data_IF_964404579435
#
_entry.id   IF_964404579435
#
_cell.length_a   1.000
_cell.length_b   1.000
_cell.length_c   1.000
_cell.angle_alpha   90.00
_cell.angle_beta   90.00
_cell.angle_gamma   90.00
#
_symmetry.space_group_name_H-M   'P 1'
#
loop_
_entity.id
_entity.type
_entity.pdbx_description
1 polymer ?
#
# COMPACT_ATOMS: atom_id res chain seq x y z
N UNK A 1 43.38 8.03 5.85
CA UNK A 1 42.44 7.89 5.46
C UNK A 1 41.32 8.85 6.10
N UNK A 2 41.35 10.24 5.56
CA UNK A 2 40.32 10.63 6.72
C UNK A 2 38.99 10.73 6.39
N UNK A 3 37.90 11.29 7.41
CA UNK A 3 37.00 10.80 7.59
C UNK A 3 36.37 11.55 6.87
N UNK A 4 36.48 12.35 5.81
CA UNK A 4 36.02 13.16 5.01
C UNK A 4 36.02 12.13 3.87
N UNK A 5 36.70 11.43 3.28
CA UNK A 5 37.24 10.17 2.26
C UNK A 5 35.88 8.94 2.18
N UNK A 6 35.53 8.84 4.00
CA UNK A 6 34.62 7.98 3.97
C UNK A 6 33.39 8.77 3.73
N UNK A 7 33.09 9.86 4.15
CA UNK A 7 31.74 10.28 3.92
C UNK A 7 31.86 10.71 2.42
N UNK A 8 32.67 10.71 1.65
CA UNK A 8 32.46 11.32 -0.60
C UNK A 8 32.42 10.05 -0.88
N UNK A 9 32.51 8.89 -0.26
CA UNK A 9 31.21 7.44 -0.44
C UNK A 9 29.78 7.48 -0.19
N UNK A 10 29.58 8.06 0.87
CA UNK A 10 28.23 7.98 1.39
C UNK A 10 27.42 9.03 0.51
N UNK A 11 28.01 9.68 -0.53
CA UNK A 11 27.38 10.78 -1.35
C UNK A 11 26.99 10.28 -2.36
N UNK A 12 25.31 10.67 -2.90
CA UNK A 12 25.04 10.62 -4.02
C UNK A 12 25.04 9.14 -4.63
N UNK A 13 24.65 7.94 -3.98
CA UNK A 13 24.56 7.12 -4.72
C UNK A 13 23.43 6.48 -5.69
N UNK A 14 23.70 7.76 -7.39
CA UNK A 14 22.94 7.28 -8.27
C UNK A 14 23.32 6.20 -8.84
N UNK A 15 22.00 5.86 -8.66
CA UNK A 15 21.44 4.14 -8.67
C UNK A 15 21.75 3.27 -9.95
N UNK A 16 22.61 2.95 -10.21
CA UNK A 16 23.29 1.96 -10.87
C UNK A 16 22.71 1.82 -12.28
N UNK A 17 23.20 1.58 -13.08
CA UNK A 17 21.80 1.68 -15.10
C UNK A 17 21.18 0.27 -14.51
N UNK A 18 20.14 0.53 -14.41
CA UNK A 18 19.22 -0.36 -14.47
C UNK A 18 19.04 -1.06 -16.02
N UNK A 19 19.95 -0.96 -16.39
CA UNK A 19 19.90 -1.36 -17.96
C UNK A 19 20.34 -2.69 -17.51
N UNK A 20 19.72 -4.05 -18.76
CA UNK A 20 20.24 -5.34 -18.86
C UNK A 20 21.17 -5.63 -19.15
N UNK A 21 22.13 -6.27 -19.15
CA UNK A 21 23.11 -6.53 -19.69
C UNK A 21 23.57 -7.81 -20.78
N UNK A 22 22.27 -8.47 -20.55
CA UNK A 22 22.08 -10.07 -21.23
C UNK A 22 22.78 -11.07 -19.75
N UNK A 23 22.76 -10.66 -18.83
CA UNK A 23 23.27 -11.58 -17.59
C UNK A 23 22.15 -12.66 -17.47
N UNK A 24 22.49 -13.61 -16.82
CA UNK A 24 21.55 -14.56 -16.48
C UNK A 24 20.70 -14.55 -15.10
N UNK A 25 19.55 -14.74 -15.18
CA UNK A 25 18.27 -14.23 -14.70
C UNK A 25 18.08 -15.85 -13.95
N UNK A 26 17.51 -15.70 -12.41
CA UNK A 26 16.65 -16.64 -11.51
C UNK A 26 15.48 -15.82 -10.85
N UNK A 27 14.50 -17.16 -10.26
CA UNK A 27 13.44 -16.94 -9.88
C UNK A 27 13.78 -16.88 -8.13
N UNK A 28 13.17 -16.03 -7.43
CA UNK A 28 12.88 -16.36 -6.13
C UNK A 28 11.79 -15.89 -5.32
N UNK A 29 10.95 -17.13 -4.71
CA UNK A 29 9.99 -17.05 -3.89
C UNK A 29 10.10 -17.69 -2.59
N UNK A 30 8.67 -18.19 -2.36
CA UNK A 30 8.25 -18.80 -1.10
C UNK A 30 9.02 -20.00 -1.28
N UNK A 31 9.36 -20.86 -2.53
CA UNK A 31 9.57 -22.28 -3.26
C UNK A 31 11.23 -22.11 -2.09
N UNK A 32 11.58 -21.43 -2.63
CA UNK A 32 13.48 -20.69 -2.15
C UNK A 32 13.75 -20.32 -1.34
N UNK A 33 12.61 -19.61 -0.44
CA UNK A 33 13.00 -18.80 0.96
C UNK A 33 13.14 -17.47 0.71
N UNK A 34 13.07 -16.88 -0.55
CA UNK A 34 13.69 -15.79 -0.98
C UNK A 34 14.79 -15.64 -1.09
N UNK A 35 16.14 -16.86 -1.13
CA UNK A 35 17.42 -16.88 -1.70
C UNK A 35 17.73 -16.15 -3.36
N UNK A 36 18.42 -15.30 -2.92
CA UNK A 36 19.33 -14.98 -3.64
C UNK A 36 20.25 -15.59 -4.84
N UNK A 37 20.63 -16.80 -4.25
CA UNK A 37 21.84 -17.16 -4.53
C UNK A 37 21.51 -18.76 -5.12
N UNK A 38 20.14 -19.35 -5.12
CA UNK A 38 19.91 -20.63 -5.17
C UNK A 38 20.19 -20.76 -6.61
N UNK A 39 21.29 -21.47 -7.24
CA UNK A 39 21.53 -22.00 -8.40
C UNK A 39 20.37 -22.80 -9.30
N UNK A 40 19.44 -23.34 -8.52
CA UNK A 40 18.51 -24.50 -8.91
C UNK A 40 17.16 -23.74 -10.11
N UNK A 41 17.15 -22.93 -9.23
CA UNK A 41 16.07 -21.72 -10.69
C UNK A 41 16.70 -20.55 -11.26
N UNK A 42 18.02 -20.61 -12.12
CA UNK A 42 18.75 -19.86 -12.77
C UNK A 42 17.72 -19.93 -14.42
N UNK A 43 16.99 -19.22 -14.74
CA UNK A 43 16.24 -18.90 -15.69
C UNK A 43 17.70 -19.25 -17.21
N UNK A 44 17.75 -20.12 -18.00
CA UNK A 44 18.57 -20.26 -19.13
C UNK A 44 18.12 -19.67 -20.35
N UNK A 45 19.34 -18.73 -20.66
CA UNK A 45 19.21 -17.52 -21.52
C UNK A 45 18.84 -18.74 -23.28
N UNK A 46 17.74 -18.22 -23.73
CA UNK A 46 17.11 -19.25 -25.08
C UNK A 46 18.28 -18.44 -26.18
N UNK A 47 18.42 -18.64 -27.53
CA UNK A 47 18.91 -18.14 -28.41
C UNK A 47 17.86 -17.78 -29.56
N UNK A 48 17.75 -16.31 -29.36
CA UNK A 48 17.04 -16.14 -30.15
C UNK A 48 17.88 -15.34 -31.64
N UNK A 49 17.54 -15.08 -33.04
CA UNK A 49 18.72 -14.50 -33.78
C UNK A 49 17.81 -12.97 -33.85
N UNK A 50 17.27 -12.58 -32.60
CA UNK A 50 17.13 -10.77 -32.39
C UNK A 50 18.08 -10.17 -31.61
N UNK A 51 19.09 -9.73 -31.99
CA UNK A 51 19.62 -8.71 -31.12
C UNK A 51 19.50 -7.96 -29.76
N UNK A 52 18.30 -7.70 -29.89
CA UNK A 52 17.28 -6.29 -28.88
C UNK A 52 16.70 -7.36 -27.83
N UNK A 53 16.76 -8.62 -28.25
CA UNK A 53 15.48 -9.17 -26.92
C UNK A 53 16.14 -10.89 -26.13
N UNK A 54 16.25 -10.43 -25.50
CA UNK A 54 16.72 -11.53 -24.20
C UNK A 54 15.79 -12.48 -24.31
N UNK A 55 15.86 -13.21 -24.18
CA UNK A 55 14.55 -14.49 -23.85
C UNK A 55 15.46 -15.56 -22.82
N UNK A 56 14.95 -15.87 -22.19
CA UNK A 56 15.11 -16.55 -20.69
C UNK A 56 13.99 -18.04 -20.42
N UNK A 57 14.09 -19.24 -19.99
CA UNK A 57 13.31 -20.07 -20.02
C UNK A 57 14.04 -21.25 -19.06
N UNK A 58 13.21 -21.49 -17.80
CA UNK A 58 12.97 -22.28 -16.70
C UNK A 58 12.06 -23.17 -16.91
N UNK A 59 12.42 -25.01 -16.89
CA UNK A 59 11.23 -25.60 -16.84
C UNK A 59 10.90 -25.95 -15.16
N UNK A 60 10.26 -26.21 -14.58
CA UNK A 60 9.93 -26.86 -13.41
C UNK A 60 8.49 -27.46 -13.29
N UNK A 61 8.56 -28.66 -12.48
CA UNK A 61 7.29 -29.26 -11.81
C UNK A 61 6.65 -28.38 -10.60
N UNK A 62 5.21 -28.23 -10.76
CA UNK A 62 4.84 -27.51 -9.54
C UNK A 62 4.09 -28.80 -8.75
N UNK A 63 4.56 -28.95 -7.41
CA UNK A 63 3.93 -30.34 -7.13
C UNK A 63 2.81 -29.89 -6.29
N UNK A 64 2.44 -28.41 -5.99
CA UNK A 64 1.53 -28.93 -5.82
C UNK A 64 0.57 -27.25 -6.61
N UNK A 65 0.61 -27.18 -7.62
CA UNK A 65 -0.04 -27.36 -8.98
C UNK A 65 0.13 -25.42 -8.55
N UNK A 66 1.11 -24.69 -7.78
CA UNK A 66 0.99 -23.24 -7.37
C UNK A 66 2.31 -22.79 -7.51
N UNK A 67 3.08 -21.56 -7.73
CA UNK A 67 4.32 -20.65 -7.56
C UNK A 67 3.85 -19.17 -7.74
N UNK A 68 4.62 -18.88 -6.52
CA UNK A 68 4.55 -17.23 -6.30
C UNK A 68 5.71 -17.38 -6.16
N UNK A 69 6.10 -16.33 -7.82
CA UNK A 69 8.06 -15.92 -7.95
C UNK A 69 8.11 -14.34 -8.13
N UNK A 70 9.13 -13.77 -8.13
CA UNK A 70 9.60 -12.76 -9.00
C UNK A 70 10.87 -13.43 -9.95
N UNK A 71 11.33 -12.07 -10.00
CA UNK A 71 12.59 -12.39 -11.22
C UNK A 71 13.79 -12.05 -11.08
N UNK A 72 14.53 -12.08 -10.58
CA UNK A 72 16.33 -11.51 -10.44
C UNK A 72 17.47 -11.90 -11.31
N UNK A 73 18.43 -10.55 -11.09
CA UNK A 73 19.80 -11.09 -11.78
C UNK A 73 20.59 -12.05 -11.50
N UNK A 74 21.13 -12.78 -11.28
CA UNK A 74 21.98 -13.61 -10.78
C UNK A 74 23.44 -12.69 -10.54
N UNK A 75 23.81 -11.74 -11.14
CA UNK A 75 24.60 -10.95 -10.74
C UNK A 75 24.77 -9.60 -9.65
N UNK A 76 24.04 -9.30 -9.89
CA UNK A 76 23.08 -7.86 -9.10
C UNK A 76 21.94 -8.00 -7.91
N UNK A 77 21.40 -9.25 -7.67
CA UNK A 77 20.38 -9.98 -6.94
C UNK A 77 19.27 -9.07 -7.35
N UNK A 78 18.68 -8.33 -5.88
CA UNK A 78 17.20 -7.80 -5.61
C UNK A 78 18.11 -6.31 -6.49
N UNK A 79 18.92 -5.69 -6.66
CA UNK A 79 19.20 -5.03 -7.16
C UNK A 79 19.14 -4.49 -9.02
N UNK A 80 18.57 -5.43 -9.56
CA UNK A 80 17.96 -5.81 -11.05
C UNK A 80 16.48 -6.82 -10.18
N UNK A 81 15.64 -6.57 -10.59
CA UNK A 81 14.59 -7.51 -10.38
C UNK A 81 13.51 -7.05 -11.04
N UNK A 82 12.67 -7.78 -11.64
CA UNK A 82 11.32 -7.91 -12.78
C UNK A 82 10.64 -8.41 -12.00
N UNK A 83 9.55 -7.15 -12.05
CA UNK A 83 8.38 -7.61 -10.88
C UNK A 83 6.53 -7.33 -11.59
N UNK A 84 5.70 -7.95 -11.71
CA UNK A 84 4.42 -7.31 -12.08
C UNK A 84 3.71 -6.20 -11.75
N UNK A 85 3.30 -5.29 -11.99
CA UNK A 85 2.84 -3.63 -11.87
C UNK A 85 1.53 -3.59 -11.83
N UNK A 86 0.46 -4.07 -12.24
CA UNK A 86 -0.95 -4.28 -12.40
C UNK A 86 -1.84 -5.79 -11.60
N UNK A 87 -1.91 -5.31 -10.42
CA UNK A 87 -2.98 -7.22 -10.06
C UNK A 87 -3.79 -7.36 -11.01
N UNK A 88 -4.65 -8.22 -11.06
CA UNK A 88 -5.87 -8.57 -10.76
C UNK A 88 -6.66 -8.18 -9.52
N UNK A 89 -7.86 -8.04 -10.30
CA UNK A 89 -9.25 -8.00 -9.15
C UNK A 89 -9.31 -8.66 -8.30
N UNK A 90 -8.72 -9.51 -7.54
CA UNK A 90 -8.22 -10.90 -6.47
C UNK A 90 -6.89 -10.36 -6.17
N UNK A 91 -5.90 -9.22 -6.27
CA UNK A 91 -5.38 -9.07 -5.99
C UNK A 91 -3.64 -10.02 -6.19
N UNK A 92 -3.87 -10.89 -6.97
CA UNK A 92 -2.74 -11.93 -7.33
C UNK A 92 -1.89 -11.31 -8.93
N UNK A 93 -1.40 -11.70 -9.40
CA UNK A 93 -0.31 -11.24 -10.53
C UNK A 93 -0.17 -12.86 -11.62
N UNK A 94 -1.71 -13.41 -11.22
CA UNK A 94 -1.92 -14.72 -12.76
C UNK A 94 -1.37 -14.39 -14.09
N UNK A 95 -0.26 -14.99 -14.05
CA UNK A 95 0.40 -15.47 -15.75
C UNK A 95 -0.55 -16.02 -16.61
N UNK A 96 -1.12 -16.55 -17.33
CA UNK A 96 -1.71 -17.06 -18.25
C UNK A 96 -1.21 -17.58 -19.16
N UNK A 97 -1.40 -19.07 -19.51
CA UNK A 97 -0.46 -19.97 -20.11
C UNK A 97 -0.12 -19.66 -21.69
N UNK A 98 0.80 -19.40 -22.47
CA UNK A 98 1.38 -19.01 -23.63
C UNK A 98 0.71 -17.57 -24.10
N UNK A 99 0.22 -17.15 -22.99
CA UNK A 99 -0.11 -15.49 -23.37
C UNK A 99 0.84 -14.50 -22.66
N UNK A 100 2.16 -13.88 -23.39
CA UNK A 100 3.47 -12.73 -23.00
C UNK A 100 2.53 -11.81 -22.39
N UNK A 101 1.54 -11.58 -23.01
CA UNK A 101 0.79 -10.00 -22.43
C UNK A 101 -0.49 -10.10 -21.10
N UNK A 102 -0.36 -10.95 -20.63
CA UNK A 102 -1.45 -11.41 -19.48
C UNK A 102 -0.94 -11.12 -18.25
N UNK A 103 0.20 -10.11 -17.84
CA UNK A 103 0.86 -9.62 -16.80
C UNK A 103 1.73 -8.19 -17.00
N UNK A 104 1.56 -7.06 -17.43
CA UNK A 104 2.67 -5.91 -17.33
C UNK A 104 3.19 -6.27 -16.14
N UNK A 105 4.63 -6.23 -16.73
CA UNK A 105 5.88 -5.95 -15.48
C UNK A 105 6.85 -4.75 -15.94
N UNK A 106 7.91 -4.83 -14.68
CA UNK A 106 8.24 -3.66 -15.01
C UNK A 106 10.00 -4.13 -14.01
N UNK A 107 10.94 -3.58 -14.96
CA UNK A 107 12.36 -3.66 -13.86
C UNK A 107 12.57 -2.54 -12.79
N UNK A 108 12.97 -3.23 -11.90
CA UNK A 108 13.27 -2.02 -10.68
C UNK A 108 14.73 -2.73 -9.90
N UNK A 109 14.63 -1.80 -8.94
CA UNK A 109 15.91 -1.93 -7.41
C UNK A 109 15.94 -2.83 -6.61
N UNK A 110 16.31 -2.58 -5.26
CA UNK A 110 16.12 -3.33 -4.32
C UNK A 110 14.92 -3.19 -3.53
N UNK A 111 14.19 -1.65 -3.55
CA UNK A 111 13.37 -1.05 -3.11
C UNK A 111 12.32 -1.51 -3.80
N UNK A 112 11.70 -1.72 -4.75
CA UNK A 112 10.77 -1.94 -5.81
C UNK A 112 10.30 -3.17 -6.06
N UNK A 113 8.83 -3.40 -6.29
CA UNK A 113 7.98 -4.24 -6.29
C UNK A 113 7.99 -5.31 -5.14
N UNK A 114 8.17 -4.84 -3.87
CA UNK A 114 8.00 -5.91 -2.65
C UNK A 114 6.39 -6.55 -2.67
N UNK A 115 6.23 -7.57 -2.55
CA UNK A 115 5.10 -8.84 -2.90
C UNK A 115 4.26 -8.63 -3.54
N UNK A 116 4.39 -7.75 -5.26
CA UNK A 116 4.50 -8.02 -6.10
C UNK A 116 5.05 -9.44 -6.88
N UNK A 117 4.17 -10.74 -6.83
CA UNK A 117 4.60 -11.73 -7.14
C UNK A 117 3.96 -12.08 -8.51
N UNK A 118 4.63 -12.49 -9.43
CA UNK A 118 3.50 -13.54 -10.48
C UNK A 118 3.75 -14.78 -9.65
N UNK A 119 1.99 -15.13 -10.06
CA UNK A 119 1.79 -16.42 -9.88
C UNK A 119 1.12 -17.40 -11.41
N UNK A 120 1.54 -18.87 -11.03
CA UNK A 120 0.98 -19.67 -11.89
C UNK A 120 0.29 -20.37 -10.74
N UNK A 121 -0.73 -20.92 -11.35
CA UNK A 121 -1.76 -21.93 -10.77
C UNK A 121 -2.55 -22.87 -12.06
N UNK A 122 -2.01 -23.98 -11.63
CA UNK A 122 -1.99 -25.45 -12.75
C UNK A 122 -2.74 -26.67 -11.75
N UNK A 123 -2.77 -27.79 -12.60
CA UNK A 123 -3.00 -28.81 -11.57
C UNK A 123 -1.67 -29.82 -11.08
N UNK A 124 -1.94 -30.14 -9.73
CA UNK A 124 -0.58 -30.75 -9.06
C UNK A 124 0.18 -32.20 -9.78
N UNK A 125 1.45 -31.08 -9.53
CA UNK A 125 2.71 -31.89 -11.06
C UNK A 125 2.67 -32.07 -11.89
N UNK A 126 1.85 -30.85 -12.51
CA UNK A 126 2.28 -30.29 -13.86
C UNK A 126 3.85 -29.43 -14.18
N UNK A 127 4.18 -29.63 -15.28
CA UNK A 127 5.34 -29.40 -15.60
C UNK A 127 5.24 -27.85 -16.12
N UNK A 128 6.05 -26.75 -16.06
CA UNK A 128 5.61 -25.47 -17.01
C UNK A 128 7.08 -24.70 -17.07
N UNK A 129 7.27 -24.41 -18.43
CA UNK A 129 8.42 -24.00 -18.88
C UNK A 129 7.82 -22.23 -18.44
N UNK A 130 8.78 -21.61 -17.72
CA UNK A 130 8.90 -19.76 -17.39
C UNK A 130 9.47 -18.90 -18.01
N UNK A 131 9.10 -18.44 -18.93
CA UNK A 131 9.66 -17.55 -20.01
C UNK A 131 9.25 -16.07 -19.31
N UNK A 132 10.71 -15.90 -19.66
CA UNK A 132 11.36 -14.13 -19.48
C UNK A 132 11.54 -13.35 -20.74
N UNK A 133 10.95 -12.39 -21.05
CA UNK A 133 11.65 -11.37 -22.14
C UNK A 133 11.92 -10.33 -20.96
N UNK A 134 13.42 -9.88 -22.11
CA UNK A 134 13.56 -8.78 -21.88
C UNK A 134 14.59 -7.78 -23.35
N UNK A 135 13.34 -6.44 -23.38
CA UNK A 135 14.08 -6.11 -24.34
C UNK A 135 14.37 -4.82 -24.60
N UNK A 136 15.23 -3.92 -25.34
CA UNK A 136 15.75 -2.83 -25.24
C UNK A 136 14.97 -1.85 -26.09
N UNK A 137 14.24 -0.76 -25.52
CA UNK A 137 13.64 -0.17 -26.36
C UNK A 137 14.68 1.14 -27.43
N UNK A 138 14.73 1.64 -28.15
CA UNK A 138 15.27 3.07 -28.71
C UNK A 138 15.17 4.32 -28.01
N UNK A 139 15.15 4.15 -27.07
CA UNK A 139 15.11 5.66 -26.21
C UNK A 139 16.14 5.25 -25.22
N UNK A 140 16.20 3.68 -24.74
CA UNK A 140 16.49 2.77 -23.92
C UNK A 140 15.55 2.70 -22.37
N UNK A 141 14.18 2.56 -22.87
CA UNK A 141 13.40 2.17 -22.03
C UNK A 141 13.17 0.56 -22.34
N UNK A 142 13.37 -0.22 -20.87
CA UNK A 142 13.58 -1.73 -20.96
C UNK A 142 11.92 -1.70 -20.76
N UNK A 143 12.07 -2.99 -21.61
CA UNK A 143 10.45 -3.79 -21.88
C UNK A 143 10.59 -5.31 -21.41
N UNK A 144 10.02 -5.59 -20.78
CA UNK A 144 9.35 -6.55 -19.79
C UNK A 144 8.58 -7.47 -20.39
N UNK A 145 8.43 -9.10 -20.10
CA UNK A 145 7.58 -9.63 -20.07
C UNK A 145 7.24 -10.85 -19.79
N UNK A 146 6.48 -11.99 -18.68
CA UNK A 146 6.85 -12.93 -17.86
C UNK A 146 5.69 -13.42 -18.44
N UNK A 147 5.42 -14.98 -19.21
CA UNK A 147 4.42 -16.00 -19.23
C UNK A 147 5.31 -17.31 -19.00
N UNK A 148 4.22 -18.25 -18.80
CA UNK A 148 4.36 -19.59 -19.01
C UNK A 148 3.86 -20.16 -20.15
N UNK A 149 4.31 -21.47 -20.52
CA UNK A 149 4.25 -22.71 -21.51
C UNK A 149 3.92 -23.66 -20.66
N UNK A 150 2.77 -24.91 -20.86
CA UNK A 150 2.38 -26.10 -20.66
C UNK A 150 3.78 -27.27 -20.97
N UNK A 151 4.50 -27.78 -20.68
CA UNK A 151 5.56 -28.64 -21.00
C UNK A 151 4.52 -30.06 -21.47
N UNK A 152 3.74 -29.95 -22.14
CA UNK A 152 3.15 -31.21 -22.50
C UNK A 152 4.50 -31.85 -23.86
N UNK A 153 4.17 -33.29 -22.87
CA UNK A 153 4.82 -34.12 -24.39
C UNK A 153 6.07 -34.27 -24.64
N UNK A 154 6.89 -33.13 -24.43
CA UNK A 154 8.25 -33.20 -24.93
C UNK A 154 9.06 -34.20 -24.06
N UNK A 155 9.28 -35.39 -24.11
CA UNK A 155 9.95 -36.35 -23.37
C UNK A 155 11.34 -35.35 -23.44
N UNK A 156 11.32 -34.93 -22.07
CA UNK A 156 12.86 -34.37 -21.49
C UNK A 156 13.89 -35.49 -20.79
N UNK A 157 13.82 -36.42 -22.21
CA UNK A 157 15.13 -37.77 -21.62
C UNK A 157 16.47 -37.05 -21.41
N UNK A 158 16.31 -37.28 -20.21
CA UNK A 158 17.79 -37.05 -19.10
C UNK A 158 18.61 -35.67 -18.58
N UNK A 159 16.96 -34.51 -18.66
CA UNK A 159 17.17 -33.57 -17.57
C UNK A 159 16.43 -33.47 -16.27
N UNK A 160 16.82 -33.33 -15.38
CA UNK A 160 16.29 -33.57 -14.18
C UNK A 160 15.41 -32.02 -13.94
N UNK A 161 14.28 -31.78 -13.91
CA UNK A 161 13.22 -31.11 -13.52
C UNK A 161 13.12 -30.29 -12.16
N UNK A 162 14.10 -29.30 -12.01
CA UNK A 162 13.68 -29.02 -10.83
C UNK A 162 11.95 -29.40 -10.37
N UNK A 163 11.61 -29.58 -9.12
CA UNK A 163 10.58 -29.79 -8.22
C UNK A 163 9.68 -28.87 -7.18
N UNK A 164 9.26 -28.20 -7.48
CA UNK A 164 8.67 -27.10 -6.58
C UNK A 164 7.63 -27.03 -5.35
N UNK A 165 7.85 -27.30 -4.11
CA UNK A 165 6.23 -27.47 -3.54
C UNK A 165 6.21 -26.01 -2.86
N UNK A 166 5.15 -25.65 -3.23
CA UNK A 166 4.54 -24.15 -2.68
C UNK A 166 2.76 -24.52 -2.26
N UNK A 167 3.07 -24.32 -1.11
CA UNK A 167 1.28 -24.82 -0.83
C UNK A 167 0.51 -23.57 -0.88
N UNK A 168 -0.46 -23.77 -1.80
CA UNK A 168 -1.46 -22.59 -2.17
C UNK A 168 -1.94 -21.45 -0.62
N UNK A 169 -2.07 -22.42 0.30
CA UNK A 169 -2.51 -21.22 1.52
C UNK A 169 -1.15 -20.24 2.12
N UNK A 170 0.18 -20.62 1.66
CA UNK A 170 1.26 -19.67 1.91
C UNK A 170 0.91 -18.55 0.98
N UNK A 171 0.35 -19.03 0.03
CA UNK A 171 -0.07 -17.38 -0.26
C UNK A 171 -1.06 -16.75 -0.31
N UNK A 172 -0.26 -15.31 0.41
CA UNK A 172 -1.58 -14.39 0.79
C UNK A 172 -1.50 -13.14 -0.67
N UNK A 173 -2.76 -13.29 -1.07
CA UNK A 173 -3.00 -12.10 -1.94
C UNK A 173 -2.45 -10.50 -1.77
N UNK A 174 -1.93 -9.53 -2.40
CA UNK A 174 -1.54 -8.32 -2.08
C UNK A 174 -3.15 -7.65 -1.43
N UNK A 175 -3.92 -8.09 -1.71
CA UNK A 175 -5.69 -7.92 -1.37
C UNK A 175 -6.22 -8.69 -0.63
N UNK A 176 -6.65 -9.11 0.32
CA UNK A 176 -8.32 -9.91 0.69
C UNK A 176 -9.26 -10.08 -0.52
N UNK A 177 -9.51 -10.96 -0.39
CA UNK A 177 -10.59 -11.38 -1.61
C UNK A 177 -11.69 -10.60 -0.94
N UNK A 178 -12.44 -9.98 -2.03
CA UNK A 178 -13.80 -9.32 -1.44
C UNK A 178 -14.77 -9.87 -0.90
N UNK A 179 -14.37 -11.63 -1.07
CA UNK A 179 -15.49 -12.20 -0.52
C UNK A 179 -15.86 -12.91 0.80
N UNK A 180 -14.20 -12.74 1.65
CA UNK A 180 -13.57 -12.57 2.57
C UNK A 180 -14.54 -11.55 3.53
N UNK A 181 -15.31 -10.64 2.96
CA UNK A 181 -16.54 -10.30 3.44
C UNK A 181 -17.37 -9.90 2.82
N UNK A 182 -18.78 -10.72 4.41
CA UNK A 182 -19.78 -10.52 4.37
C UNK A 182 -20.41 -9.77 3.04
N UNK A 183 -21.05 -9.96 2.32
CA UNK A 183 -22.18 -8.81 1.44
C UNK A 183 -22.66 -8.08 2.31
N UNK A 184 -21.97 -6.19 2.33
CA UNK A 184 -22.88 -5.28 2.91
C UNK A 184 -24.50 -5.52 2.51
N UNK A 185 -25.19 -5.50 3.44
CA UNK A 185 -26.80 -5.54 3.36
C UNK A 185 -26.97 -4.03 1.98
N UNK A 186 -27.33 -4.38 1.27
CA UNK A 186 -27.79 -3.08 0.47
C UNK A 186 -28.47 -2.34 0.66
N UNK A 187 -28.87 -1.48 1.99
CA UNK A 187 -29.67 -0.16 2.39
C UNK A 187 -29.45 0.97 1.98
N UNK A 188 -30.10 0.81 1.19
CA UNK A 188 -29.81 2.83 0.11
C UNK A 188 -29.19 3.91 1.72
N UNK A 189 -28.22 4.77 1.20
CA UNK A 189 -27.81 5.92 1.93
C UNK A 189 -28.26 6.89 0.77
N UNK A 190 -29.32 7.29 1.05
CA UNK A 190 -29.86 8.54 1.12
C UNK A 190 -28.96 9.58 1.16
N UNK A 191 -28.56 10.60 0.10
CA UNK A 191 -27.79 11.36 0.24
C UNK A 191 -28.07 12.39 1.15
N UNK A 192 -27.42 13.20 2.39
CA UNK A 192 -27.71 14.65 3.06
C UNK A 192 -27.31 15.41 2.51
N UNK A 193 -29.08 16.26 1.89
CA UNK A 193 -28.60 17.98 1.88
C UNK A 193 -27.64 18.79 2.95
N UNK A 194 -26.82 19.33 1.84
CA UNK A 194 -25.90 20.60 2.04
C UNK A 194 -26.55 21.66 1.97
N UNK A 195 -26.76 22.06 3.39
CA UNK A 195 -27.48 23.44 3.58
C UNK A 195 -26.81 24.14 4.88
N UNK A 196 -25.91 24.96 5.38
CA UNK A 196 -25.37 25.17 6.41
C UNK A 196 -24.14 26.63 5.84
N UNK A 197 -24.74 27.32 5.28
CA UNK A 197 -23.86 28.70 5.46
C UNK A 197 -23.80 29.84 6.65
N UNK A 198 -23.10 29.89 7.47
CA UNK A 198 -23.01 30.79 8.49
C UNK A 198 -21.49 32.19 8.54
N UNK A 199 -21.60 33.21 8.12
CA UNK A 199 -20.43 33.75 7.16
C UNK A 199 -19.68 34.26 9.25
N UNK A 200 -18.07 33.91 8.75
CA UNK A 200 -17.17 34.72 10.27
C UNK A 200 -17.23 35.79 9.70
N UNK A 201 -17.37 37.21 10.62
CA UNK A 201 -16.92 38.31 10.48
C UNK A 201 -15.53 38.23 10.80
N UNK A 202 -14.95 39.26 9.45
CA UNK A 202 -13.51 40.02 9.62
C UNK A 202 -12.94 40.59 10.88
N UNK A 203 -11.95 40.21 11.48
CA UNK A 203 -10.66 40.79 11.88
C UNK A 203 -9.85 41.26 11.48
N UNK A 204 -9.14 41.69 11.06
CA UNK A 204 -7.80 42.46 10.46
C UNK A 204 -6.73 42.26 11.52
N UNK A 205 -5.72 41.73 11.10
CA UNK A 205 -4.61 41.69 11.94
C UNK A 205 -3.36 41.19 10.96
N UNK A 206 -2.34 42.07 10.65
CA UNK A 206 -0.72 42.09 10.10
C UNK A 206 -0.31 40.50 9.92
N UNK A 207 -0.01 40.47 8.79
CA UNK A 207 0.36 39.02 8.51
C UNK A 207 2.07 39.29 7.96
N UNK A 208 3.23 38.92 8.17
CA UNK A 208 4.20 38.01 7.63
C UNK A 208 3.35 37.55 6.60
N UNK A 209 4.30 37.11 5.45
CA UNK A 209 4.01 36.84 4.41
C UNK A 209 4.05 35.17 3.87
N UNK A 210 2.45 35.18 4.62
CA UNK A 210 1.88 33.79 5.08
C UNK A 210 0.61 33.73 4.23
N UNK A 211 1.16 32.33 3.16
CA UNK A 211 0.10 31.55 2.63
C UNK A 211 -1.42 31.69 2.90
N UNK A 212 -1.95 32.45 2.99
CA UNK A 212 -3.33 32.25 3.27
C UNK A 212 -3.99 30.96 2.72
N UNK A 213 -4.16 30.26 3.95
CA UNK A 213 -4.56 28.53 3.56
C UNK A 213 -6.52 28.88 3.30
N UNK A 214 -6.83 28.60 1.80
CA UNK A 214 -7.86 28.16 1.44
C UNK A 214 -8.99 28.14 2.47
N UNK A 215 -10.56 27.24 2.00
CA UNK A 215 -11.17 27.02 2.56
C UNK A 215 -10.89 25.39 2.75
N UNK A 216 -11.38 25.05 3.53
CA UNK A 216 -10.89 23.40 4.47
C UNK A 216 -12.04 22.43 3.88
N UNK A 217 -11.69 21.61 3.43
CA UNK A 217 -12.88 20.37 2.96
C UNK A 217 -12.34 19.34 3.88
N UNK A 218 -13.87 18.68 4.14
CA UNK A 218 -13.39 17.17 4.74
C UNK A 218 -13.71 16.07 3.33
N UNK A 219 -12.37 15.21 2.80
CA UNK A 219 -12.85 14.15 2.23
C UNK A 219 -12.52 12.82 2.86
N UNK A 220 -14.17 12.16 2.96
CA UNK A 220 -14.10 11.35 3.55
C UNK A 220 -14.03 9.69 2.63
N UNK A 221 -13.40 8.30 3.56
CA UNK A 221 -13.11 7.49 3.18
C UNK A 221 -11.99 7.76 1.90
N UNK A 222 -11.20 8.06 1.27
CA UNK A 222 -9.96 8.09 0.89
C UNK A 222 -9.31 6.95 0.27
N UNK A 223 -9.22 6.34 1.24
CA UNK A 223 -7.93 5.25 1.14
C UNK A 223 -8.09 4.08 0.35
N UNK A 224 -9.47 3.65 -0.42
CA UNK A 224 -9.40 3.15 -1.66
C UNK A 224 -10.00 3.58 -3.30
N UNK A 225 -9.57 4.84 -2.99
CA UNK A 225 -10.34 5.53 -3.66
C UNK A 225 -8.69 6.04 -4.78
N UNK A 226 -8.47 5.76 -6.05
CA UNK A 226 -7.36 6.29 -7.19
C UNK A 226 -7.28 7.95 -7.44
N UNK A 227 -7.88 8.43 -7.75
CA UNK A 227 -8.21 9.39 -7.66
C UNK A 227 -7.57 10.69 -6.65
N UNK A 228 -7.55 9.80 -5.62
CA UNK A 228 -7.33 10.51 -3.99
C UNK A 228 -5.70 9.96 -3.67
N UNK A 229 -4.59 9.35 -4.24
CA UNK A 229 -3.38 8.38 -4.11
C UNK A 229 -2.40 9.66 -3.58
N UNK A 230 -2.26 10.39 -4.16
CA UNK A 230 -1.11 11.26 -3.97
C UNK A 230 -1.73 12.20 -2.38
N UNK A 231 -2.74 12.27 -2.02
CA UNK A 231 -3.23 13.14 -0.49
C UNK A 231 -2.80 12.00 0.28
N UNK A 232 -3.24 10.64 -0.20
CA UNK A 232 -3.00 9.11 0.59
C UNK A 232 -1.45 9.52 1.40
N UNK A 233 -0.59 9.67 0.22
CA UNK A 233 0.95 9.73 0.48
C UNK A 233 1.36 10.78 1.08
N UNK A 234 0.84 11.87 1.02
CA UNK A 234 1.34 13.24 1.95
C UNK A 234 0.46 13.08 3.32
N UNK A 235 -0.86 12.12 3.88
CA UNK A 235 -1.20 11.94 4.80
C UNK A 235 -0.39 10.88 5.43
N UNK A 236 0.35 9.79 4.49
CA UNK A 236 1.46 9.24 5.18
C UNK A 236 3.15 9.44 5.87
N UNK A 237 3.11 10.81 5.16
CA UNK A 237 4.52 11.91 4.85
C UNK A 237 4.06 12.20 6.74
N UNK A 238 2.94 13.09 6.78
CA UNK A 238 2.54 13.54 7.62
C UNK A 238 1.97 12.30 9.45
N UNK A 239 2.04 10.73 8.98
CA UNK A 239 2.24 10.41 9.87
C UNK A 239 3.26 9.45 10.45
N UNK A 240 4.39 9.98 9.23
CA UNK A 240 5.54 9.11 9.54
C UNK A 240 6.08 10.47 10.60
N UNK A 241 6.03 11.68 10.59
CA UNK A 241 6.60 13.12 11.70
C UNK A 241 6.03 12.97 12.73
N UNK A 242 4.58 12.79 12.89
CA UNK A 242 3.52 12.35 14.07
C UNK A 242 3.67 11.35 14.94
N UNK A 243 4.15 9.95 14.35
CA UNK A 243 3.89 8.59 15.13
C UNK A 243 5.20 7.81 15.14
N UNK A 244 5.98 7.18 16.21
CA UNK A 244 6.84 6.24 15.78
C UNK A 244 6.48 4.79 15.10
N UNK A 245 5.16 5.15 14.85
CA UNK A 245 4.51 3.85 13.15
C UNK A 245 3.81 4.29 12.88
N UNK A 246 4.42 4.96 11.35
CA UNK A 246 3.32 5.25 10.27
C UNK A 246 2.18 4.37 10.12
N UNK A 247 1.27 4.79 9.30
CA UNK A 247 0.22 3.58 8.96
C UNK A 247 0.80 3.39 7.44
N UNK A 248 0.70 2.35 6.95
CA UNK A 248 0.63 1.44 5.80
C UNK A 248 -0.33 1.55 4.89
N UNK A 249 -0.03 1.92 3.90
CA UNK A 249 -1.08 1.72 2.59
C UNK A 249 -2.26 0.34 2.41
N UNK A 250 -1.61 -0.78 2.93
CA UNK A 250 -1.82 -1.38 3.43
C UNK A 250 -2.89 -1.67 4.85
N UNK A 251 -2.18 -1.17 5.33
CA UNK A 251 -3.38 -1.07 6.19
C UNK A 251 -5.12 -0.30 6.47
N UNK A 252 -5.07 0.59 5.18
CA UNK A 252 -6.26 0.97 4.71
C UNK A 252 -7.50 0.12 4.11
N UNK A 253 -6.80 -1.43 3.72
CA UNK A 253 -7.53 -2.72 3.81
C UNK A 253 -8.00 -3.58 5.04
N UNK A 254 -9.21 -3.91 4.98
CA UNK A 254 -10.09 -4.63 5.97
C UNK A 254 -10.45 -3.47 6.55
N UNK A 255 -11.23 -2.77 6.26
CA UNK A 255 -12.14 -2.16 7.03
C UNK A 255 -11.98 -0.56 8.22
N UNK A 256 -10.48 -0.56 7.48
CA UNK A 256 -10.26 0.80 7.60
C UNK A 256 -10.40 2.39 7.13
N UNK A 257 -11.16 3.29 7.92
CA UNK A 257 -11.44 4.64 7.24
C UNK A 257 -10.65 5.60 6.96
N UNK A 258 -9.93 6.12 5.93
CA UNK A 258 -8.95 7.52 6.46
C UNK A 258 -9.97 8.36 5.86
N UNK A 259 -9.56 9.53 6.14
CA UNK A 259 -10.78 10.91 6.17
C UNK A 259 -9.44 12.13 6.74
N UNK A 260 -9.19 12.81 5.60
CA UNK A 260 -8.43 13.52 5.23
C UNK A 260 -9.19 15.29 5.31
N UNK A 261 -8.62 15.94 6.55
CA UNK A 261 -8.68 17.66 6.43
C UNK A 261 -7.86 18.29 5.12
N UNK A 262 -7.97 18.61 4.05
CA UNK A 262 -7.41 19.12 3.11
C UNK A 262 -7.69 20.69 2.82
N UNK A 263 -6.71 21.49 2.43
CA UNK A 263 -7.19 22.75 1.70
C UNK A 263 -6.59 23.13 0.65
N UNK A 264 -7.46 23.79 -0.47
CA UNK A 264 -6.95 24.17 -2.07
C UNK A 264 -6.12 25.54 -2.04
N UNK A 265 -4.67 25.21 -2.15
CA UNK A 265 -3.69 26.10 -2.54
C UNK A 265 -3.56 26.40 -3.93
N UNK A 266 -4.35 26.47 -4.58
CA UNK A 266 -4.41 27.29 -5.78
C UNK A 266 -4.14 26.27 -7.10
N UNK A 267 -3.40 27.19 -7.87
CA UNK A 267 -2.30 26.24 -8.89
C UNK A 267 -1.55 24.93 -8.67
N UNK A 268 -1.36 24.61 -7.29
CA UNK A 268 -0.97 23.14 -6.23
C UNK A 268 -1.75 22.45 -6.33
N UNK A 269 -2.99 22.88 -6.55
CA UNK A 269 -4.09 21.94 -6.15
C UNK A 269 -4.36 21.45 -4.44
N UNK A 270 -4.98 20.63 -3.91
CA UNK A 270 -4.96 20.25 -2.88
C UNK A 270 -4.08 19.60 -1.93
N UNK A 271 -4.12 20.14 -0.08
CA UNK A 271 -3.02 20.00 0.38
C UNK A 271 -3.24 19.41 1.68
N UNK A 272 -2.49 18.27 1.93
CA UNK A 272 -2.94 17.67 3.55
C UNK A 272 -2.78 18.46 4.87
N UNK A 273 -3.63 19.13 5.59
CA UNK A 273 -4.00 19.67 6.35
C UNK A 273 -3.74 18.85 7.93
N UNK A 274 -4.47 17.99 7.86
CA UNK A 274 -4.73 16.71 9.22
C UNK A 274 -5.68 15.33 8.55
N UNK A 275 -5.49 14.27 9.25
CA UNK A 275 -6.30 13.56 8.69
C UNK A 275 -6.37 12.31 9.97
N UNK A 276 -7.53 11.22 10.08
CA UNK A 276 -7.95 10.22 11.24
C UNK A 276 -8.11 9.38 10.48
N UNK A 277 -7.50 7.80 10.53
CA UNK A 277 -7.25 6.94 10.65
C UNK A 277 -8.47 6.09 11.46
N UNK A 278 -9.56 5.86 11.34
CA UNK A 278 -10.79 4.65 12.44
C UNK A 278 -10.35 3.35 11.66
N UNK A 279 -10.71 2.27 12.78
CA UNK A 279 -10.81 0.69 12.32
C UNK A 279 -12.15 0.87 12.97
N UNK A 280 -12.63 0.04 11.18
CA UNK A 280 -14.37 -0.35 11.09
C UNK A 280 -14.45 -1.94 11.05
N UNK A 281 -13.71 -2.81 12.51
CA UNK A 281 -14.19 -3.75 12.77
C UNK A 281 -15.03 -4.10 13.71
N UNK A 282 -15.61 -2.92 14.02
CA UNK A 282 -16.57 -2.27 15.38
C UNK A 282 -16.75 -3.45 16.42
N UNK A 283 -15.18 -3.64 17.00
CA UNK A 283 -15.59 -4.53 18.17
C UNK A 283 -16.10 -3.74 19.47
N UNK A 284 -17.37 -4.26 19.81
CA UNK A 284 -18.51 -4.04 21.35
C UNK A 284 -19.15 -2.39 20.75
N UNK A 285 -19.60 -2.66 19.57
CA UNK A 285 -20.34 -1.28 18.76
C UNK A 285 -19.56 -0.07 19.49
N UNK A 286 -18.01 0.05 18.68
CA UNK A 286 -17.24 1.35 18.97
C UNK A 286 -16.20 0.98 17.86
N UNK A 287 -15.97 2.51 17.69
CA UNK A 287 -15.00 3.06 16.51
C UNK A 287 -13.93 3.17 17.37
N UNK A 288 -12.52 2.33 16.70
CA UNK A 288 -11.53 2.93 17.35
C UNK A 288 -10.47 3.60 16.66
N UNK A 289 -10.41 5.11 16.98
CA UNK A 289 -9.20 6.00 16.30
C UNK A 289 -7.81 5.48 16.20
N UNK A 290 -7.30 5.12 15.37
CA UNK A 290 -6.38 4.62 15.32
C UNK A 290 -4.61 5.56 15.16
N UNK A 291 -5.11 6.66 14.85
CA UNK A 291 -4.42 8.09 14.27
C UNK A 291 -5.39 8.80 14.00
N UNK A 292 -4.55 10.06 14.95
CA UNK A 292 -5.34 11.57 14.53
C UNK A 292 -4.08 12.63 14.75
N UNK A 293 -4.08 12.85 13.14
CA UNK A 293 -2.66 13.87 13.60
C UNK A 293 -3.43 15.47 12.60
N UNK A 294 -2.96 16.83 13.17
CA UNK A 294 -2.89 17.86 12.54
C UNK A 294 -2.02 18.80 12.18
N UNK A 295 -1.53 19.07 11.31
CA UNK A 295 -0.08 19.66 10.65
C UNK A 295 -0.02 21.00 11.45
N UNK A 296 1.39 20.98 12.12
CA UNK A 296 2.04 21.63 13.18
C UNK A 296 1.22 23.72 13.05
N UNK A 297 1.33 23.67 11.71
CA UNK A 297 1.60 24.96 11.60
C UNK A 297 -0.69 25.60 11.50
N UNK A 298 -0.70 24.38 11.43
CA UNK A 298 -2.72 24.53 11.24
C UNK A 298 -3.26 24.54 12.81
N UNK A 299 -2.54 23.73 13.67
CA UNK A 299 -3.28 23.22 15.32
C UNK A 299 -3.75 24.14 15.66
N UNK A 300 -4.90 24.18 16.53
CA UNK A 300 -5.96 24.82 17.54
C UNK A 300 -6.66 25.76 16.45
N UNK A 301 -7.20 25.20 15.26
CA UNK A 301 -7.91 25.87 14.12
C UNK A 301 -9.58 24.80 14.64
N UNK A 302 -9.39 24.16 15.15
CA UNK A 302 -10.50 22.97 15.41
C UNK A 302 -10.61 21.84 14.47
N UNK A 303 -9.64 21.76 13.17
CA UNK A 303 -9.67 20.79 12.35
C UNK A 303 -9.70 19.01 13.28
N UNK A 304 -8.77 19.09 14.42
CA UNK A 304 -8.74 17.58 14.73
C UNK A 304 -10.63 17.23 15.57
N UNK A 305 -11.08 18.56 16.17
CA UNK A 305 -12.73 18.56 16.38
C UNK A 305 -13.54 17.99 14.95
N UNK A 306 -13.50 19.02 14.11
CA UNK A 306 -14.10 18.72 12.60
C UNK A 306 -13.45 17.03 12.30
N UNK A 307 -12.09 16.54 12.04
CA UNK A 307 -12.25 14.90 12.05
C UNK A 307 -13.00 13.97 13.18
N UNK A 308 -12.84 13.96 14.27
CA UNK A 308 -13.39 13.76 15.32
C UNK A 308 -15.23 13.56 15.13
N UNK A 309 -15.77 14.84 15.08
CA UNK A 309 -17.11 14.93 14.53
C UNK A 309 -17.48 14.12 13.23
N UNK A 310 -16.69 14.05 12.25
CA UNK A 310 -17.05 13.22 10.89
C UNK A 310 -17.01 11.85 11.82
N UNK A 311 -15.75 11.16 12.17
CA UNK A 311 -15.51 9.92 12.97
C UNK A 311 -16.94 9.19 13.75
N UNK A 312 -17.31 10.49 14.61
CA UNK A 312 -18.91 10.26 15.90
C UNK A 312 -19.68 10.17 14.33
N UNK A 313 -20.15 10.75 13.24
CA UNK A 313 -20.98 10.50 12.59
C UNK A 313 -21.11 9.36 11.93
N UNK A 314 -20.06 9.15 11.44
CA UNK A 314 -19.67 7.74 10.59
C UNK A 314 -19.94 6.34 11.65
N UNK A 315 -19.42 6.24 12.77
CA UNK A 315 -19.90 5.51 14.03
C UNK A 315 -21.32 5.23 13.96
N UNK A 316 -21.98 6.46 14.47
CA UNK A 316 -23.34 6.64 14.64
C UNK A 316 -23.99 6.05 13.57
N UNK A 317 -23.67 6.45 11.97
CA UNK A 317 -24.53 5.67 11.30
C UNK A 317 -24.08 4.60 11.30
N UNK A 318 -22.70 4.00 11.80
CA UNK A 318 -22.73 2.16 11.86
C UNK A 318 -23.40 1.67 12.77
N UNK A 319 -24.18 2.38 13.79
CA UNK A 319 -25.38 1.60 14.99
C UNK A 319 -24.16 1.52 16.22
N UNK A 320 -22.59 2.15 15.75
CA UNK A 320 -22.05 2.10 17.08
C UNK A 320 -22.77 3.43 18.03
N UNK A 321 -21.95 3.09 19.77
CA UNK A 321 -22.09 3.52 20.68
C UNK A 321 -20.99 4.32 21.18
N UNK A 322 -20.06 4.09 20.59
CA UNK A 322 -18.26 5.20 20.72
C UNK A 322 -17.89 5.36 20.17
N UNK A 323 -16.50 6.31 20.63
CA UNK A 323 -15.51 6.26 20.18
C UNK A 323 -15.06 5.85 21.18
N UNK A 324 -13.33 5.19 20.51
CA UNK A 324 -12.55 4.90 21.40
C UNK A 324 -10.93 5.08 20.65
N UNK A 325 -9.98 5.47 21.80
CA UNK A 325 -8.48 5.82 21.10
C UNK A 325 -7.73 5.52 22.45
N UNK A 326 -6.52 5.64 21.91
CA UNK A 326 -5.81 5.32 23.19
C UNK A 326 -4.48 7.43 22.82
N UNK A 327 -4.34 7.73 23.85
CA UNK A 327 -4.12 9.45 23.99
C UNK A 327 -2.25 9.25 24.60
N UNK A 328 -1.87 9.92 24.17
CA UNK A 328 -0.74 10.65 24.86
C UNK A 328 -0.96 11.48 26.15
N UNK A 329 -0.35 11.75 27.29
CA UNK A 329 -0.35 12.28 28.13
C UNK A 329 -0.85 14.04 27.72
N UNK A 330 0.39 14.58 26.82
CA UNK A 330 0.14 15.54 26.47
C UNK A 330 -1.18 15.77 25.20
N UNK A 331 -2.21 15.09 24.62
CA UNK A 331 -3.35 14.90 24.08
C UNK A 331 -4.40 14.91 25.07
N UNK A 332 -4.07 14.38 26.38
CA UNK A 332 -5.56 13.85 26.92
C UNK A 332 -6.21 15.25 27.50
N UNK A 333 -5.99 16.64 27.79
CA UNK A 333 -6.68 17.53 27.77
C UNK A 333 -7.63 17.85 26.30
N UNK A 334 -7.04 17.62 25.56
CA UNK A 334 -8.01 17.79 23.89
C UNK A 334 -8.90 17.02 23.94
N UNK A 335 -8.57 16.00 24.20
CA UNK A 335 -9.90 14.45 24.13
C UNK A 335 -10.81 14.74 25.23
N UNK A 336 -10.36 15.00 26.75
CA UNK A 336 -11.34 15.87 27.51
C UNK A 336 -11.92 16.70 27.61
N UNK A 337 -11.74 17.90 26.70
CA UNK A 337 -12.36 18.75 26.19
C UNK A 337 -13.82 18.83 25.56
N UNK A 338 -13.34 17.67 24.71
CA UNK A 338 -14.55 16.84 24.11
C UNK A 338 -15.51 15.71 24.15
N UNK A 339 -15.29 15.65 25.74
CA UNK A 339 -16.31 14.73 26.54
C UNK A 339 -15.66 13.36 26.36
N UNK A 340 -14.57 13.35 26.28
CA UNK A 340 -13.92 11.74 26.19
C UNK A 340 -13.55 11.53 27.92
N UNK A 341 -14.26 10.21 28.70
CA UNK A 341 -13.73 9.78 29.49
C UNK A 341 -12.54 8.64 29.37
N UNK A 342 -11.61 8.40 30.89
CA UNK A 342 -10.53 7.82 30.52
C UNK A 342 -11.29 6.37 31.47
N UNK A 343 -10.58 4.99 30.46
CA UNK A 343 -11.18 3.79 30.24
C UNK A 343 -10.22 3.57 31.97
N UNK A 344 -9.12 3.88 32.53
CA UNK A 344 -8.46 3.40 33.34
C UNK A 344 -7.50 2.29 33.24
N UNK A 345 -7.85 1.60 32.12
CA UNK A 345 -6.55 1.07 31.60
C UNK A 345 -5.44 2.00 30.88
N UNK A 346 -4.20 1.39 30.86
CA UNK A 346 -3.01 2.26 29.90
C UNK A 346 -2.24 1.42 28.90
N UNK A 347 -2.13 1.86 28.15
CA UNK A 347 -1.16 0.92 26.51
C UNK A 347 -0.01 1.45 26.20
N UNK A 348 0.55 0.80 27.30
CA UNK A 348 2.23 0.67 27.40
C UNK A 348 2.19 2.71 28.03
N UNK A 349 2.15 3.74 27.35
CA UNK A 349 2.63 5.13 27.66
C UNK A 349 1.36 5.93 27.02
N UNK A 350 0.32 5.50 26.42
CA UNK A 350 -1.24 6.03 26.44
C UNK A 350 -2.11 5.75 27.25
N UNK A 351 -2.78 6.90 27.74
CA UNK A 351 -4.38 6.53 28.42
C UNK A 351 -5.28 6.44 26.95
N UNK A 352 -6.01 5.16 27.55
CA UNK A 352 -6.94 4.60 26.52
C UNK A 352 -8.05 5.78 26.71
N UNK A 353 -9.25 6.16 26.22
CA UNK A 353 -10.15 7.08 26.24
C UNK A 353 -11.38 6.63 25.71
N UNK A 354 -12.35 6.67 25.68
CA UNK A 354 -14.05 6.54 25.48
C UNK A 354 -14.93 7.94 25.32
N UNK A 355 -15.58 8.25 24.26
CA UNK A 355 -16.46 9.27 24.06
C UNK A 355 -17.89 8.26 23.63
N UNK A 356 -18.37 7.84 24.57
CA UNK A 356 -20.24 7.84 24.21
C UNK A 356 -21.10 8.71 23.44
N UNK A 357 -21.11 8.44 22.39
CA UNK A 357 -22.18 8.68 21.33
C UNK A 357 -23.22 9.38 21.94
N UNK A 358 -24.08 8.82 22.46
CA UNK A 358 -25.30 9.28 22.99
C UNK A 358 -25.46 10.68 23.69
N UNK A 359 -23.66 10.89 24.72
CA UNK A 359 -23.59 11.77 25.27
C UNK A 359 -22.91 13.48 24.47
N UNK A 360 -22.11 12.65 23.29
CA UNK A 360 -21.54 13.56 23.08
C UNK A 360 -22.16 14.82 21.87
N UNK A 361 -23.36 15.31 22.57
CA UNK A 361 -24.28 16.47 21.73
C UNK A 361 -23.09 17.63 21.37
N UNK A 362 -21.98 18.11 22.33
CA UNK A 362 -21.11 18.91 22.11
C UNK A 362 -20.34 18.82 20.88
N UNK A 363 -19.91 17.47 20.41
CA UNK A 363 -19.11 16.85 19.29
C UNK A 363 -19.39 17.15 18.28
N UNK A 364 -21.03 16.08 18.39
CA UNK A 364 -21.59 16.26 17.18
C UNK A 364 -22.54 17.39 16.68
N UNK A 365 -22.51 17.97 17.55
CA UNK A 365 -24.12 19.24 16.89
C UNK A 365 -22.90 20.67 17.24
N UNK A 366 -22.36 20.32 17.84
CA UNK A 366 -20.95 22.08 17.96
C UNK A 366 -22.21 22.69 19.13
N UNK A 367 -23.38 22.09 20.05
CA UNK A 367 -24.11 23.12 21.03
C UNK A 367 -22.95 22.88 22.54
#
# INVERSE_FOLDING_TARGET
GSMAELLAQAGTGCAAPREYEGEDLRLVGYCNQWRATDSTLQLRREFICDTDVARHGLTVRLQEGCLSFQVISCTRHFAFRIFPIKPTWDGFFRLACGNQSAVAATVGGESDGHGHNFLIEEEPGTTVTIHVEVSQGRNGDQKVAAWYDLAYGRSHAAQQVPTLLQARGRQKPKFPKREDYGRPRQHELAKPRQDLRAEPRSSSGVTDAGESIGEVEILADVGNRAEFADLVLEARFLSKRTFDHRFYIRDLIGGKHLTLAVADVGSMGKKVLGYCLCDGNFPDRSVWIEHLAIHEQVRRRGLGTQLLRWAGMWALAGGCEALRLSALPTAVPFYKALGFEMLGSKDKDMERMELRLGQARRLLWGQ
#
